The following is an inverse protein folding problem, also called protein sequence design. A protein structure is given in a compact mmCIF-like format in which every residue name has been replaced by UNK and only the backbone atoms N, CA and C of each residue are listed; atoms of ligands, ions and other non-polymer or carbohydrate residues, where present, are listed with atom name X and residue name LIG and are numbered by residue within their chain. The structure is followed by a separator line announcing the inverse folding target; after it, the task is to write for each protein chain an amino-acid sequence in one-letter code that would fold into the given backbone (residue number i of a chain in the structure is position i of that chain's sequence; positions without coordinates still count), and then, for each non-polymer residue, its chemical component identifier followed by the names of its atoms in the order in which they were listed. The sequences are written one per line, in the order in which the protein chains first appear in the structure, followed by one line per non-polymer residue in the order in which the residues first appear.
data_IF_450901269544
#
_entry.id   IF_450901269544
#
_cell.length_a   1.000
_cell.length_b   1.000
_cell.length_c   1.000
_cell.angle_alpha   90.00
_cell.angle_beta   90.00
_cell.angle_gamma   90.00
#
_symmetry.space_group_name_H-M   'P 1'
#
loop_
_entity.id
_entity.type
_entity.pdbx_description
1 polymer ?
#
# COMPACT_ATOMS: atom_id res chain seq x y z
N UNK A 1 -8.17 -17.21 6.02
CA UNK A 1 -7.39 -16.07 6.73
C UNK A 1 -8.74 -15.64 7.55
N UNK A 2 -8.76 -15.57 8.52
CA UNK A 2 -9.94 -15.17 9.44
C UNK A 2 -9.73 -13.41 9.44
N UNK A 3 -10.98 -12.73 9.73
CA UNK A 3 -11.25 -11.83 10.41
C UNK A 3 -10.45 -10.67 11.14
N UNK A 4 -10.08 -11.92 12.43
CA UNK A 4 -9.04 -11.77 13.26
C UNK A 4 -7.78 -11.59 13.16
N UNK A 5 -7.18 -12.07 12.08
CA UNK A 5 -5.54 -12.47 11.54
C UNK A 5 -5.81 -10.94 10.60
N UNK A 6 -6.80 -10.83 10.02
CA UNK A 6 -6.69 -9.43 9.13
C UNK A 6 -6.47 -8.25 9.95
N UNK A 7 -7.21 -8.14 11.13
CA UNK A 7 -7.34 -6.78 12.18
C UNK A 7 -5.74 -7.18 12.66
N UNK A 8 -5.07 -7.97 12.90
CA UNK A 8 -3.64 -8.09 13.46
C UNK A 8 -2.61 -7.31 12.51
N UNK A 9 -2.89 -8.14 11.34
CA UNK A 9 -1.78 -7.73 10.45
C UNK A 9 -1.81 -6.51 9.77
N UNK A 10 -3.11 -5.22 10.09
CA UNK A 10 -3.64 -4.50 9.59
C UNK A 10 -2.64 -3.42 11.02
N UNK A 11 -2.90 -3.78 12.15
CA UNK A 11 -2.56 -3.04 13.45
C UNK A 11 -0.94 -3.04 13.36
N UNK A 12 -0.34 -4.66 13.14
CA UNK A 12 1.20 -4.64 12.79
C UNK A 12 1.55 -3.54 11.41
N UNK A 13 1.46 -3.60 10.53
CA UNK A 13 1.42 -2.81 9.32
C UNK A 13 1.68 -1.24 9.40
N UNK A 14 0.32 -0.58 10.15
CA UNK A 14 -0.05 0.60 10.77
C UNK A 14 1.59 1.20 11.57
N UNK A 15 1.90 0.15 12.43
CA UNK A 15 2.66 0.50 13.28
C UNK A 15 4.06 0.25 12.94
N UNK A 16 4.43 -0.19 11.74
CA UNK A 16 5.96 0.23 10.70
C UNK A 16 5.49 1.33 9.56
N UNK A 17 4.31 1.43 9.38
CA UNK A 17 4.39 3.21 9.03
C UNK A 17 4.57 3.76 9.17
N UNK A 18 3.91 4.01 10.72
CA UNK A 18 4.16 4.89 11.92
C UNK A 18 5.86 5.01 12.36
N UNK A 19 6.23 3.87 12.69
CA UNK A 19 7.88 4.03 12.66
C UNK A 19 8.59 4.32 11.61
N UNK A 20 8.28 4.34 10.41
CA UNK A 20 8.95 4.64 9.16
C UNK A 20 8.81 6.30 9.02
N UNK A 21 7.64 6.54 9.22
CA UNK A 21 7.06 8.05 9.41
C UNK A 21 7.98 8.91 9.94
N UNK A 22 7.95 8.27 11.12
CA UNK A 22 8.60 9.36 12.59
C UNK A 22 10.23 9.26 12.34
N UNK A 23 10.83 8.23 11.58
CA UNK A 23 12.06 8.50 10.98
C UNK A 23 12.12 9.73 9.96
N UNK A 24 11.90 10.02 9.49
CA UNK A 24 11.36 11.36 8.58
C UNK A 24 11.24 12.59 8.98
N UNK A 25 11.53 13.84 8.62
CA UNK A 25 11.46 14.93 9.05
C UNK A 25 9.69 15.22 8.97
N UNK A 26 9.36 16.04 9.98
CA UNK A 26 7.74 15.73 9.64
C UNK A 26 7.02 17.39 9.38
N UNK A 27 6.99 16.70 7.83
CA UNK A 27 6.10 17.27 6.41
C UNK A 27 4.85 17.04 6.82
N UNK A 28 3.86 17.58 6.83
CA UNK A 28 2.58 17.05 6.82
C UNK A 28 1.58 16.17 6.13
N UNK A 29 2.37 15.86 5.42
CA UNK A 29 2.23 14.55 4.22
C UNK A 29 1.84 13.42 5.13
N UNK A 30 2.12 12.84 6.25
CA UNK A 30 2.20 11.41 6.83
C UNK A 30 0.27 11.20 7.22
N UNK A 31 -0.72 11.17 6.62
CA UNK A 31 -2.28 10.43 6.85
C UNK A 31 -1.68 8.83 7.07
N UNK A 32 -2.31 8.87 8.44
CA UNK A 32 -2.76 7.17 8.37
C UNK A 32 -4.40 6.96 7.96
N UNK A 33 -5.07 7.88 8.91
CA UNK A 33 -6.19 8.22 8.56
C UNK A 33 -6.93 7.77 6.96
N UNK A 34 -6.13 8.18 6.20
CA UNK A 34 -6.10 8.10 4.72
C UNK A 34 -5.56 6.82 3.95
N UNK A 35 -4.88 6.17 4.81
CA UNK A 35 -4.20 4.47 4.58
C UNK A 35 -5.51 3.87 4.87
N UNK A 36 -6.07 3.99 6.24
CA UNK A 36 -7.51 3.28 6.77
C UNK A 36 -8.55 3.83 5.71
N UNK A 37 -8.89 4.60 5.35
CA UNK A 37 -10.03 4.87 4.54
C UNK A 37 -9.51 4.30 2.89
N UNK A 38 -8.73 4.17 2.15
CA UNK A 38 -8.42 3.55 1.45
C UNK A 38 -8.41 1.88 1.62
N UNK A 39 -7.78 1.74 3.03
CA UNK A 39 -8.19 0.15 2.87
C UNK A 39 -9.84 -0.26 2.88
N UNK A 40 -10.80 0.37 3.91
CA UNK A 40 -12.28 0.59 3.77
C UNK A 40 -12.71 0.26 2.85
N UNK A 41 -12.47 1.08 1.45
CA UNK A 41 -12.62 1.35 0.61
C UNK A 41 -12.38 0.03 -0.42
N UNK A 42 -11.36 -0.02 -0.36
CA UNK A 42 -10.62 -1.43 -1.02
C UNK A 42 -11.55 -2.81 -0.91
N UNK A 43 -11.98 -3.11 0.28
CA UNK A 43 -12.57 -4.10 1.17
C UNK A 43 -13.70 -3.96 0.64
N UNK A 44 -14.62 -3.14 0.01
CA UNK A 44 -16.46 -3.40 -0.49
C UNK A 44 -15.93 -3.16 -2.06
N UNK A 45 -14.50 -2.61 -2.49
CA UNK A 45 -14.69 -2.80 -4.19
C UNK A 45 -13.99 -4.32 -4.71
N UNK A 46 -13.11 -5.06 -3.67
CA UNK A 46 -13.03 -6.05 -4.09
C UNK A 46 -13.77 -7.22 -3.39
N UNK A 47 -15.42 -7.14 -2.75
CA UNK A 47 -16.45 -7.78 -3.17
C UNK A 47 -16.87 -8.54 -4.08
N UNK A 48 -16.39 -7.61 -5.45
CA UNK A 48 -16.91 -7.62 -6.70
C UNK A 48 -15.37 -8.61 -7.49
N UNK A 49 -14.56 -8.28 -7.03
CA UNK A 49 -13.34 -8.85 -7.95
C UNK A 49 -12.52 -9.94 -6.97
N UNK A 50 -12.22 -10.82 -7.95
CA UNK A 50 -11.10 -12.13 -7.16
C UNK A 50 -9.54 -11.47 -6.93
N UNK A 51 -9.70 -10.67 -5.67
CA UNK A 51 -8.89 -10.42 -4.92
C UNK A 51 -7.84 -11.54 -3.75
N UNK A 52 -6.71 -11.09 -3.69
CA UNK A 52 -6.47 -11.75 -2.32
C UNK A 52 -6.38 -10.76 -1.39
N UNK A 53 -6.96 -11.07 -0.45
CA UNK A 53 -6.65 -10.14 0.73
C UNK A 53 -5.76 -9.92 1.61
N UNK A 54 -4.43 -11.42 1.89
CA UNK A 54 -3.19 -10.93 1.84
C UNK A 54 -2.40 -10.21 1.19
N UNK A 55 -2.46 -10.13 0.21
CA UNK A 55 -2.18 -8.65 -1.07
C UNK A 55 -2.26 -7.82 -0.82
N UNK A 56 -3.29 -7.26 -0.68
CA UNK A 56 -4.50 -6.17 -0.80
C UNK A 56 -4.67 -5.36 0.24
N UNK A 57 -4.47 -6.00 1.40
CA UNK A 57 -4.15 -5.26 2.77
C UNK A 57 -2.59 -4.51 2.80
N UNK A 58 -1.93 -5.61 2.81
CA UNK A 58 0.09 -4.99 2.53
C UNK A 58 -0.16 -3.86 1.90
N UNK A 59 -0.84 -4.00 0.31
CA UNK A 59 -0.24 -3.20 -0.44
C UNK A 59 -1.55 -1.71 -0.66
N UNK A 60 -2.42 -1.42 0.04
CA UNK A 60 -3.37 -0.21 1.19
C UNK A 60 -2.89 0.44 1.84
N UNK A 61 -1.98 -0.36 3.15
CA UNK A 61 -1.31 0.37 4.34
C UNK A 61 0.09 0.41 3.71
N UNK A 62 0.41 0.07 2.77
CA UNK A 62 2.27 0.63 2.33
C UNK A 62 1.85 1.47 0.94
N UNK A 63 0.81 1.68 0.51
CA UNK A 63 0.83 2.17 -0.55
C UNK A 63 2.04 4.03 -0.88
N UNK A 64 1.35 4.80 0.17
CA UNK A 64 2.03 5.90 0.60
C UNK A 64 3.21 5.89 1.56
N UNK A 65 4.01 4.90 1.83
CA UNK A 65 5.46 5.13 2.85
C UNK A 65 6.04 5.89 2.21
N UNK A 66 6.24 6.15 1.17
CA UNK A 66 7.21 7.10 0.72
C UNK A 66 6.65 7.91 0.16
N UNK A 67 5.99 9.47 0.55
CA UNK A 67 5.20 10.53 0.24
C UNK A 67 6.65 11.34 -0.05
N UNK A 68 7.11 11.57 -1.66
CA UNK A 68 7.40 12.78 -1.88
C UNK A 68 6.43 14.25 -2.41
N UNK A 69 7.18 15.33 -1.89
CA UNK A 69 6.75 16.82 -2.34
C UNK A 69 5.98 16.55 -3.85
N UNK A 70 5.24 17.33 -4.26
CA UNK A 70 4.77 17.24 -5.89
C UNK A 70 5.68 17.86 -6.37
N UNK A 71 6.62 18.76 -5.70
CA UNK A 71 7.60 19.64 -7.42
C UNK A 71 8.88 18.63 -6.80
N UNK A 72 8.97 17.53 -6.11
CA UNK A 72 10.47 16.71 -6.26
C UNK A 72 10.32 15.72 -7.40
N UNK A 73 11.86 16.03 -8.06
CA UNK A 73 12.12 15.38 -9.09
C UNK A 73 11.46 14.00 -9.32
N UNK A 74 12.01 13.25 -8.27
CA UNK A 74 11.65 11.97 -7.83
C UNK A 74 10.14 11.23 -7.36
N UNK A 75 9.45 12.35 -8.05
CA UNK A 75 7.98 12.18 -7.50
C UNK A 75 6.85 10.89 -8.11
N UNK A 76 7.59 10.78 -9.32
CA UNK A 76 7.14 9.62 -10.07
C UNK A 76 7.34 8.27 -9.55
N UNK A 77 8.46 8.32 -9.03
CA UNK A 77 9.24 6.85 -8.23
C UNK A 77 8.59 6.98 -7.22
N UNK A 78 7.82 7.60 -6.17
CA UNK A 78 7.40 7.43 -4.88
C UNK A 78 6.88 6.29 -4.88
N UNK A 79 5.44 5.57 -5.76
CA UNK A 79 5.38 4.26 -5.58
C UNK A 79 5.56 3.23 -6.00
N UNK A 80 7.24 3.38 -6.46
CA UNK A 80 8.06 2.36 -6.77
C UNK A 80 9.03 2.46 -5.37
N UNK A 81 9.10 3.37 -4.88
CA UNK A 81 9.95 2.79 -3.88
C UNK A 81 9.28 3.12 -2.60
N UNK A 82 7.79 3.52 -2.59
CA UNK A 82 6.71 2.02 -1.54
C UNK A 82 6.95 1.08 -1.74
N UNK A 83 7.12 0.07 -2.50
CA UNK A 83 6.45 -0.91 -3.23
C UNK A 83 8.04 -1.80 -3.06
N UNK A 84 9.41 -0.93 -2.77
CA UNK A 84 10.30 -1.72 -2.61
C UNK A 84 10.46 -1.21 -1.03
N UNK A 85 10.43 -0.70 0.22
CA UNK A 85 10.16 -0.37 1.19
C UNK A 85 9.25 -1.81 1.80
N UNK A 86 8.16 -1.68 1.10
CA UNK A 86 7.35 -2.50 1.50
C UNK A 86 7.36 -4.03 1.68
N UNK A 87 7.87 -3.99 0.42
CA UNK A 87 8.48 -5.67 0.46
C UNK A 87 9.72 -5.86 1.22
N UNK A 88 10.60 -5.49 1.64
CA UNK A 88 11.15 -5.16 2.76
C UNK A 88 11.30 -5.81 4.04
N UNK A 89 10.41 -4.89 4.22
CA UNK A 89 9.65 -4.78 5.60
C UNK A 89 9.08 -6.16 5.66
N UNK A 90 7.77 -6.79 4.59
CA UNK A 90 7.06 -7.96 4.13
C UNK A 90 7.97 -9.18 4.62
N UNK A 91 9.15 -8.92 3.79
CA UNK A 91 9.84 -10.20 3.73
C UNK A 91 10.93 -10.81 4.82
N UNK A 92 10.85 -9.17 5.82
CA UNK A 92 11.60 -9.80 6.97
C UNK A 92 10.74 -10.10 8.06
N UNK A 93 9.44 -10.22 7.84
CA UNK A 93 8.23 -10.14 8.15
C UNK A 93 7.57 -11.40 8.19
N UNK A 94 8.20 -12.34 8.03
CA UNK A 94 8.03 -14.08 7.27
C UNK A 94 6.90 -13.81 6.43
N UNK A 95 6.64 -13.07 5.73
CA UNK A 95 5.24 -12.93 4.45
C UNK A 95 5.52 -13.46 3.29
N UNK A 96 4.55 -14.58 2.86
CA UNK A 96 4.95 -15.56 1.76
C UNK A 96 5.75 -15.04 0.74
N UNK A 97 6.48 -15.74 0.09
CA UNK A 97 7.50 -15.18 -0.81
C UNK A 97 7.15 -14.73 -2.02
N UNK A 98 6.20 -16.25 -2.81
CA UNK A 98 5.24 -15.91 -3.82
C UNK A 98 4.32 -14.62 -4.17
N UNK A 99 3.93 -14.05 -2.76
CA UNK A 99 3.14 -12.93 -3.08
C UNK A 99 3.58 -11.38 -2.97
N UNK A 100 4.95 -11.54 -2.70
CA UNK A 100 5.77 -10.35 -2.53
C UNK A 100 5.52 -9.89 -3.90
N UNK A 101 5.87 -10.05 -5.09
CA UNK A 101 5.29 -9.35 -6.09
C UNK A 101 4.08 -8.78 -6.74
N UNK A 102 3.54 -9.55 -5.92
CA UNK A 102 1.94 -8.83 -6.48
C UNK A 102 1.67 -7.83 -5.33
N UNK A 103 2.20 -7.71 -3.97
CA UNK A 103 1.99 -6.67 -3.40
C UNK A 103 2.77 -5.29 -3.62
N UNK A 104 4.27 -5.92 -4.03
CA UNK A 104 5.03 -4.77 -4.96
C UNK A 104 4.26 -3.93 -6.11
N UNK A 105 3.93 -4.79 -7.25
CA UNK A 105 2.86 -4.44 -8.38
C UNK A 105 2.14 -3.27 -8.23
N UNK A 106 0.87 -4.29 -6.63
CA UNK A 106 -0.06 -3.24 -6.76
C UNK A 106 0.26 -1.54 -6.20
N UNK A 107 1.05 -1.92 -5.21
CA UNK A 107 2.00 -0.20 -4.68
C UNK A 107 2.49 0.44 -5.88
N UNK A 108 3.41 -0.08 -6.52
CA UNK A 108 3.70 0.49 -7.29
C UNK A 108 3.06 1.15 -8.68
N UNK A 109 2.03 0.66 -9.07
CA UNK A 109 0.59 0.72 -10.14
C UNK A 109 -0.40 1.61 -9.59
N UNK A 110 -0.41 1.47 -8.57
CA UNK A 110 -1.51 2.47 -8.11
C UNK A 110 -1.36 3.58 -8.45
N UNK A 111 -0.30 4.67 -8.19
CA UNK A 111 -0.11 6.10 -8.78
C UNK A 111 -0.51 6.34 -10.12
N UNK A 112 -0.84 7.14 -10.75
CA UNK A 112 -1.02 7.64 -12.59
C UNK A 112 0.16 8.29 -13.00
N UNK A 113 0.87 8.67 -11.40
CA UNK A 113 2.45 9.42 -12.13
C UNK A 113 3.50 8.53 -12.47
N UNK A 114 3.65 7.29 -12.09
CA UNK A 114 4.40 5.97 -12.40
C UNK A 114 4.07 5.73 -13.25
N UNK A 115 3.08 5.80 -14.28
CA UNK A 115 3.13 5.35 -15.66
C UNK A 115 3.29 3.72 -15.29
N UNK A 116 2.73 2.84 -14.42
CA UNK A 116 2.89 1.70 -14.51
C UNK A 116 1.47 1.05 -14.55
N UNK A 117 0.78 0.07 -15.58
CA UNK A 117 -0.30 -0.51 -15.67
C UNK A 117 -0.49 -1.03 -13.92
N UNK A 118 -1.62 -1.27 -13.44
CA UNK A 118 -2.12 -2.01 -12.99
C UNK A 118 -2.94 -2.62 -13.41
N UNK A 119 -2.35 -4.35 -13.71
CA UNK A 119 -2.60 -5.57 -14.77
C UNK A 119 -3.35 -6.36 -13.66
N UNK A 120 -3.06 -6.18 -12.51
CA UNK A 120 -3.76 -7.90 -11.03
C UNK A 120 -4.74 -7.07 -10.72
N UNK A 121 -5.46 -7.82 -9.98
CA UNK A 121 -7.29 -6.66 -9.74
C UNK A 121 -7.01 -6.26 -8.17
N UNK A 122 -5.50 -6.61 -7.63
CA UNK A 122 -5.57 -5.61 -6.12
C UNK A 122 -4.55 -4.58 -6.37
N UNK A 123 -4.14 -4.52 -7.93
CA UNK A 123 -3.58 -3.20 -8.40
C UNK A 123 -4.84 -2.08 -8.85
N UNK A 124 -5.67 -3.04 -9.83
CA UNK A 124 -6.97 -1.98 -9.96
C UNK A 124 -8.11 -1.15 -8.35
N UNK A 125 -7.74 -2.71 -7.85
CA UNK A 125 -9.12 -2.41 -6.71
C UNK A 125 -7.87 -1.23 -5.81
N UNK A 126 -6.85 -1.38 -5.89
CA UNK A 126 -6.36 -0.35 -4.83
C UNK A 126 -5.98 1.18 -5.54
N UNK A 127 -6.01 1.28 -6.87
CA UNK A 127 -5.80 2.42 -7.73
C UNK A 127 -7.19 3.10 -7.50
N UNK A 128 -8.23 2.40 -7.99
CA UNK A 128 -9.79 2.45 -7.53
C UNK A 128 -9.98 3.13 -6.34
N UNK A 129 -9.77 2.10 -5.46
CA UNK A 129 -9.70 2.76 -4.04
C UNK A 129 -9.44 4.72 -3.58
N UNK A 130 -8.17 4.63 -3.77
CA UNK A 130 -7.50 5.36 -3.69
C UNK A 130 -7.89 6.97 -4.47
N UNK A 131 -7.88 6.57 -5.51
CA UNK A 131 -8.60 7.63 -6.26
C UNK A 131 -10.13 8.47 -5.60
N UNK A 132 -10.61 7.52 -4.96
CA UNK A 132 -12.27 7.80 -4.40
C UNK A 132 -12.12 8.17 -3.17
N UNK A 133 -10.72 8.48 -2.07
CA UNK A 133 -10.50 8.94 -0.85
C UNK A 133 -9.99 10.37 -1.73
#
# INVERSE_FOLDING_TARGET
MTPADLTARQARYEAEVTRQWAAQPADGAHDLGHLRRVWARAQVIAMDEPCDAEVLLPACIFHDLVNLPKSHPDRARASSLSAEAACHFLRADDFPADKLSAVGHAIAAHSFSAAIAPVTPEARVLQDADRLE
#
